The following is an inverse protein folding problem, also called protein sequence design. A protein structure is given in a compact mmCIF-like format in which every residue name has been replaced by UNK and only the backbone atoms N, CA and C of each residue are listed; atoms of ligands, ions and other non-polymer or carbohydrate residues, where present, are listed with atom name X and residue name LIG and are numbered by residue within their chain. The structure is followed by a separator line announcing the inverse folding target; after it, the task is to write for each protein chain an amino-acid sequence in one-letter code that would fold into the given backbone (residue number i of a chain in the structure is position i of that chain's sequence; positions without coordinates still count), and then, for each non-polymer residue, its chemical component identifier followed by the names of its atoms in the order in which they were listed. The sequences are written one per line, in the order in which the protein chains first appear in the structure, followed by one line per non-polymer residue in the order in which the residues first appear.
data_IF_233153468362
#
_entry.id   IF_233153468362
#
_cell.length_a   1.000
_cell.length_b   1.000
_cell.length_c   1.000
_cell.angle_alpha   90.00
_cell.angle_beta   90.00
_cell.angle_gamma   90.00
#
_symmetry.space_group_name_H-M   'P 1'
#
loop_
_entity.id
_entity.type
_entity.pdbx_description
1 polymer ?
#
# COMPACT_ATOMS: atom_id res chain seq x y z
N UNK A 1 12.74 -11.66 -19.68
CA UNK A 1 12.77 -11.81 -18.87
C UNK A 1 13.13 -11.49 -18.39
N UNK A 2 13.05 -11.64 -18.21
CA UNK A 2 13.51 -11.06 -17.67
C UNK A 2 13.57 -11.14 -16.99
N UNK A 3 14.19 -11.12 -16.79
CA UNK A 3 14.46 -11.03 -16.25
C UNK A 3 14.75 -10.23 -16.08
N UNK A 4 14.78 -10.22 -15.64
CA UNK A 4 14.85 -9.84 -15.64
C UNK A 4 15.54 -8.48 -14.98
N UNK A 5 15.71 -8.18 -15.13
CA UNK A 5 16.82 -7.46 -14.39
C UNK A 5 16.67 -6.66 -13.82
N UNK A 6 16.43 -5.92 -13.27
CA UNK A 6 16.06 -5.20 -12.76
C UNK A 6 16.78 -4.16 -12.59
N UNK A 7 16.80 -3.30 -13.13
CA UNK A 7 17.52 -2.43 -12.86
C UNK A 7 17.52 -1.28 -11.80
N UNK A 8 18.27 -1.28 -11.33
CA UNK A 8 18.44 -0.40 -10.29
C UNK A 8 17.40 0.75 -9.73
N UNK A 9 16.37 0.43 -10.08
CA UNK A 9 14.89 2.03 -9.89
C UNK A 9 14.34 1.55 -8.86
N UNK A 10 14.66 1.88 -7.33
CA UNK A 10 13.70 1.35 -6.41
C UNK A 10 12.10 1.05 -6.51
N UNK A 11 11.85 0.23 -5.77
CA UNK A 11 10.48 -0.18 -6.45
C UNK A 11 9.96 -0.09 -4.80
N UNK A 12 8.22 -0.04 -4.83
CA UNK A 12 7.22 0.40 -3.60
C UNK A 12 7.43 -1.36 -3.76
N UNK A 13 7.86 -1.92 -2.16
CA UNK A 13 6.97 -3.63 -1.66
C UNK A 13 6.70 -3.41 -0.95
N UNK A 14 5.76 -4.60 -0.42
CA UNK A 14 5.08 -5.04 0.89
C UNK A 14 6.00 -4.46 2.14
N UNK A 15 7.32 -4.74 1.71
CA UNK A 15 8.06 -4.73 3.08
C UNK A 15 8.68 -3.05 3.46
N UNK A 16 7.69 -2.60 2.35
CA UNK A 16 8.52 -1.04 2.42
C UNK A 16 7.15 0.09 2.79
N UNK A 17 5.95 -0.70 2.68
CA UNK A 17 4.77 0.24 3.37
C UNK A 17 4.97 0.45 4.82
N UNK A 18 4.20 1.49 5.08
CA UNK A 18 4.53 2.23 6.43
C UNK A 18 3.59 0.92 7.39
N UNK A 19 4.18 0.87 8.74
CA UNK A 19 3.71 -0.06 9.56
C UNK A 19 2.10 0.15 9.94
N UNK A 20 1.97 1.63 10.04
CA UNK A 20 0.75 2.39 10.04
C UNK A 20 -0.55 1.94 9.23
N UNK A 21 -0.42 1.68 7.66
CA UNK A 21 -0.72 1.49 6.99
C UNK A 21 -1.58 0.16 6.89
N UNK A 22 0.13 -1.10 7.33
CA UNK A 22 -0.35 -2.56 7.16
C UNK A 22 -1.07 -2.78 8.72
N UNK A 23 -1.13 -1.85 9.13
CA UNK A 23 -2.02 -2.36 10.81
C UNK A 23 -3.44 -1.79 10.48
N UNK A 24 -3.94 -1.27 9.62
CA UNK A 24 -4.86 -0.04 9.47
C UNK A 24 -6.06 -1.59 8.23
N UNK A 25 -4.59 -1.95 7.66
CA UNK A 25 -5.28 -2.60 6.13
C UNK A 25 -6.26 -3.43 6.26
N UNK A 26 -6.06 -4.47 7.32
CA UNK A 26 -6.91 -5.54 8.00
C UNK A 26 -8.51 -4.59 8.02
N UNK A 27 -8.35 -3.76 8.59
CA UNK A 27 -9.84 -2.98 9.13
C UNK A 27 -10.65 -3.04 8.13
N UNK A 28 -9.55 -1.87 6.69
CA UNK A 28 -10.08 -1.52 5.69
C UNK A 28 -11.20 -2.82 4.64
N UNK A 29 -10.32 -4.06 4.88
CA UNK A 29 -10.50 -5.14 4.18
C UNK A 29 -11.69 -5.65 4.90
N UNK A 30 -12.16 -5.48 6.35
CA UNK A 30 -12.80 -5.93 6.45
C UNK A 30 -14.23 -4.81 6.67
N UNK A 31 -14.00 -3.88 6.09
CA UNK A 31 -15.35 -3.21 6.19
C UNK A 31 -14.99 -1.97 7.25
N UNK A 32 -14.03 -2.20 8.26
CA UNK A 32 -14.09 -0.93 9.05
C UNK A 32 -14.41 0.20 8.64
N UNK A 33 -13.36 0.51 7.64
CA UNK A 33 -12.86 1.77 7.12
C UNK A 33 -12.77 1.94 5.84
N UNK A 34 -12.90 3.12 5.09
CA UNK A 34 -13.44 3.40 3.53
C UNK A 34 -11.74 3.75 3.20
N UNK A 35 -11.52 3.90 1.89
CA UNK A 35 -9.69 4.49 1.53
C UNK A 35 -9.65 6.36 2.33
N UNK A 36 -10.89 6.68 2.13
CA UNK A 36 -10.83 7.98 2.85
C UNK A 36 -10.11 7.96 4.19
N UNK A 37 -10.96 7.29 4.74
CA UNK A 37 -10.59 7.06 6.32
C UNK A 37 -9.43 5.88 6.37
N UNK A 38 -9.00 5.49 5.39
CA UNK A 38 -7.26 4.58 5.36
C UNK A 38 -6.44 5.57 5.48
N UNK A 39 -6.87 6.61 4.27
CA UNK A 39 -5.62 7.43 4.38
C UNK A 39 -5.16 8.26 5.04
N UNK A 40 -6.80 8.99 6.00
CA UNK A 40 -6.52 9.80 7.07
C UNK A 40 -5.99 9.26 8.07
N UNK A 41 -5.96 7.87 9.01
CA UNK A 41 -5.30 7.12 9.61
C UNK A 41 -3.62 6.74 9.35
N UNK A 42 -3.90 6.61 7.58
CA UNK A 42 -2.33 6.70 7.77
C UNK A 42 -1.48 7.74 7.66
N UNK A 43 -1.94 8.90 6.95
CA UNK A 43 -1.43 10.53 6.99
C UNK A 43 -0.79 10.10 5.24
N UNK A 44 -1.83 9.72 4.87
CA UNK A 44 -1.55 9.66 2.92
C UNK A 44 -2.11 10.19 2.49
N UNK A 45 -2.17 10.25 1.11
CA UNK A 45 -3.32 10.68 0.15
C UNK A 45 -3.78 9.30 -0.27
N UNK A 46 -4.69 9.63 -0.58
CA UNK A 46 -5.69 8.51 -1.47
C UNK A 46 -4.88 7.75 -2.78
N UNK A 47 -4.31 8.56 -3.61
CA UNK A 47 -3.25 7.95 -4.49
C UNK A 47 -2.00 6.74 -4.09
N UNK A 48 -1.45 7.77 -2.74
CA UNK A 48 -0.97 6.61 -1.88
C UNK A 48 -1.50 4.97 -1.66
N UNK A 49 -2.33 5.62 -1.20
CA UNK A 49 -3.45 4.51 -0.96
C UNK A 49 -3.63 3.16 -1.71
N UNK A 50 -4.02 3.79 -2.71
CA UNK A 50 -4.39 3.13 -4.05
C UNK A 50 -3.00 2.19 -4.49
N UNK A 51 -1.77 2.41 -4.24
CA UNK A 51 -0.74 2.75 -4.63
C UNK A 51 -0.66 1.41 -4.10
N UNK A 52 -0.57 1.47 -2.95
CA UNK A 52 -0.58 0.43 -1.87
C UNK A 52 -1.05 -0.63 -1.77
N UNK A 53 -2.38 -0.84 -2.17
CA UNK A 53 -3.69 -1.91 -1.87
C UNK A 53 -3.36 -2.37 -3.34
N UNK A 54 -3.30 -2.10 -4.42
CA UNK A 54 -2.57 -2.88 -5.75
C UNK A 54 -1.38 -3.60 -5.24
N UNK A 55 0.07 -2.76 -4.58
CA UNK A 55 0.75 -3.78 -4.43
C UNK A 55 0.29 -5.24 -3.58
N UNK A 56 -0.97 -4.91 -2.66
CA UNK A 56 -0.77 -6.28 -1.65
C UNK A 56 -1.95 -6.94 -2.70
N UNK A 57 -2.82 -6.00 -3.12
CA UNK A 57 -3.77 -7.13 -4.30
C UNK A 57 -3.28 -7.44 -5.35
N UNK A 58 -2.72 -6.75 -6.54
CA UNK A 58 -2.66 -7.24 -7.43
C UNK A 58 -1.34 -7.67 -7.36
#
# INVERSE_FOLDING_TARGET
RAKGKQIGRPQITVDNLPSGFLRHYPAYKSGHLNISELARVCDLSRTTIYKYIDLLDG
#
